data_IF_305672198455
#
_entry.id   IF_305672198455
#
_cell.length_a   1.000
_cell.length_b   1.000
_cell.length_c   1.000
_cell.angle_alpha   90.00
_cell.angle_beta   90.00
_cell.angle_gamma   90.00
#
_symmetry.space_group_name_H-M   'P 1'
#
loop_
_entity.id
_entity.type
_entity.pdbx_description
1 polymer ?
#
# COMPACT_ATOMS: atom_id res chain seq x y z
N UNK A 1 -16.35 -4.02 12.09
CA UNK A 1 -15.98 -3.27 11.15
C UNK A 1 -14.54 -3.96 10.82
N UNK A 2 -13.85 -4.23 9.68
CA UNK A 2 -12.84 -4.18 8.87
C UNK A 2 -11.47 -3.32 9.18
N UNK A 3 -10.68 -4.09 8.41
CA UNK A 3 -9.36 -2.89 7.65
C UNK A 3 -9.60 -3.04 6.43
N UNK A 4 -9.31 -2.02 5.66
CA UNK A 4 -9.45 -1.15 4.67
C UNK A 4 -8.04 -1.18 3.51
N UNK A 5 -8.01 -1.64 2.46
CA UNK A 5 -6.76 -0.98 1.84
C UNK A 5 -7.27 -0.67 0.40
N UNK A 6 -6.67 0.94 0.71
CA UNK A 6 -6.81 1.83 -0.57
C UNK A 6 -6.29 1.85 -1.32
N UNK A 7 -6.06 2.19 -2.79
CA UNK A 7 -4.80 2.67 -3.79
C UNK A 7 -5.15 3.51 -4.56
N UNK A 8 -4.02 4.24 -4.21
CA UNK A 8 -4.20 6.05 -5.09
C UNK A 8 -3.22 6.52 -5.71
N UNK A 9 -3.45 6.37 -6.82
CA UNK A 9 -2.35 6.55 -8.20
C UNK A 9 -2.51 7.89 -8.29
N UNK A 10 -0.75 8.32 -8.27
CA UNK A 10 -0.54 9.83 -7.75
C UNK A 10 1.29 9.74 -7.95
N UNK A 11 1.61 11.02 -7.80
CA UNK A 11 3.24 10.96 -7.50
C UNK A 11 3.76 10.84 -5.86
N UNK A 12 4.68 9.97 -6.04
CA UNK A 12 5.18 9.47 -4.85
C UNK A 12 5.99 10.45 -4.49
N UNK A 13 6.83 11.60 -5.29
CA UNK A 13 7.71 12.35 -5.06
C UNK A 13 7.08 13.58 -4.67
N UNK A 14 5.61 13.51 -5.18
CA UNK A 14 5.12 14.98 -4.83
C UNK A 14 4.64 14.39 -3.34
N UNK A 15 4.22 13.19 -2.91
CA UNK A 15 3.73 13.08 -1.72
C UNK A 15 4.50 13.02 -0.67
N UNK A 16 5.93 12.96 -1.01
CA UNK A 16 6.68 12.61 -0.11
C UNK A 16 6.99 13.86 0.43
N UNK A 17 7.00 14.89 -0.53
CA UNK A 17 7.43 16.63 -0.40
C UNK A 17 6.48 16.60 0.48
N UNK A 18 4.89 16.90 0.18
CA UNK A 18 3.69 17.08 1.02
C UNK A 18 3.96 16.54 2.42
N UNK A 19 4.07 15.19 3.09
CA UNK A 19 4.50 14.71 4.46
C UNK A 19 5.47 15.00 4.48
N UNK A 20 6.71 15.37 4.19
CA UNK A 20 8.06 15.97 4.48
C UNK A 20 7.91 17.40 4.75
N UNK A 21 6.90 18.33 4.49
CA UNK A 21 6.66 19.91 4.48
C UNK A 21 5.58 19.78 5.41
N UNK A 22 4.88 19.14 6.09
CA UNK A 22 4.16 19.06 7.39
C UNK A 22 4.59 19.28 8.45
N UNK A 23 4.44 20.34 9.57
CA UNK A 23 4.92 20.57 10.66
C UNK A 23 5.17 19.36 11.84
N UNK A 24 3.98 18.11 12.06
CA UNK A 24 3.86 16.93 12.67
C UNK A 24 5.28 16.03 12.20
N UNK A 25 5.15 15.85 10.72
CA UNK A 25 6.25 15.07 10.01
C UNK A 25 7.37 15.16 10.63
N UNK A 26 7.84 16.73 10.56
CA UNK A 26 9.11 17.13 10.44
C UNK A 26 9.46 17.45 12.07
N UNK A 27 8.69 17.95 12.87
CA UNK A 27 9.04 17.55 14.23
C UNK A 27 9.47 16.29 14.50
N UNK A 28 8.72 15.39 14.30
CA UNK A 28 8.82 14.15 14.09
C UNK A 28 9.81 13.33 13.61
N UNK A 29 10.29 13.76 13.13
CA UNK A 29 11.86 13.34 12.10
C UNK A 29 12.75 13.90 12.97
N UNK A 30 12.95 15.53 13.71
CA UNK A 30 13.48 15.97 14.09
C UNK A 30 13.71 15.63 15.96
N UNK A 31 13.07 14.42 15.96
CA UNK A 31 12.95 14.05 17.49
C UNK A 31 13.52 12.41 17.05
N UNK A 32 13.85 12.10 15.86
CA UNK A 32 15.02 10.67 15.76
C UNK A 32 14.57 10.13 14.65
N UNK A 33 13.09 10.26 14.01
CA UNK A 33 12.62 8.85 13.10
C UNK A 33 12.04 7.46 13.93
N UNK A 34 11.54 6.60 13.12
CA UNK A 34 10.98 5.58 14.09
C UNK A 34 9.19 4.65 13.72
N UNK A 35 9.08 4.35 14.74
CA UNK A 35 7.67 3.89 14.72
C UNK A 35 6.82 5.50 15.15
N UNK A 36 5.43 5.65 13.87
CA UNK A 36 5.10 6.81 14.10
C UNK A 36 3.77 6.84 15.34
N UNK A 37 4.12 7.82 15.70
CA UNK A 37 2.45 8.08 16.62
C UNK A 37 1.29 8.45 15.92
N UNK A 38 0.11 8.06 16.41
CA UNK A 38 -1.42 8.18 16.37
C UNK A 38 -1.55 9.60 15.50
N UNK A 39 -0.78 11.13 15.90
CA UNK A 39 -1.12 11.75 15.34
C UNK A 39 -0.17 12.28 13.61
N UNK A 40 1.54 11.33 14.06
CA UNK A 40 1.80 11.08 12.29
C UNK A 40 1.11 10.21 11.62
N UNK A 41 0.73 9.38 12.06
CA UNK A 41 -0.08 8.43 11.01
C UNK A 41 -1.01 8.96 10.13
N UNK A 42 -2.13 9.37 11.13
CA UNK A 42 -3.50 10.39 10.97
C UNK A 42 -3.02 11.01 9.73
N UNK A 43 -1.96 12.08 10.09
CA UNK A 43 -1.58 13.27 9.29
C UNK A 43 -0.86 12.54 8.17
N UNK A 44 0.13 11.64 7.90
CA UNK A 44 0.06 11.39 6.41
C UNK A 44 -0.87 10.62 5.67
N UNK A 45 -1.89 9.91 6.08
CA UNK A 45 -3.13 8.85 5.76
C UNK A 45 -3.79 9.99 5.02
N UNK A 46 -4.26 11.41 6.02
CA UNK A 46 -4.99 12.20 5.31
C UNK A 46 -4.10 13.06 4.19
N UNK A 47 -2.99 13.15 4.05
CA UNK A 47 -2.32 13.53 2.93
C UNK A 47 -2.40 12.59 1.92
N UNK A 48 -2.19 11.20 2.26
CA UNK A 48 -2.62 10.55 1.19
C UNK A 48 -3.86 10.14 0.51
N UNK A 49 -5.17 9.89 1.24
CA UNK A 49 -6.66 9.87 1.25
C UNK A 49 -7.01 11.82 0.29
N UNK A 50 -6.17 12.55 0.49
CA UNK A 50 -6.50 14.03 -0.14
C UNK A 50 -5.79 14.08 -1.76
N UNK A 51 -4.76 13.11 -1.50
CA UNK A 51 -4.03 13.46 -2.95
C UNK A 51 -4.32 12.07 -3.87
N UNK A 52 -3.98 12.33 -5.60
CA UNK A 52 -4.56 11.16 -6.51
C UNK A 52 -5.96 10.70 -6.38
N UNK A 53 -5.70 10.01 -7.46
CA UNK A 53 -7.28 9.18 -7.83
C UNK A 53 -7.05 7.65 -7.17
N UNK A 54 -8.59 7.53 -6.72
CA UNK A 54 -8.93 6.34 -6.07
C UNK A 54 -9.10 5.42 -6.90
N UNK A 55 -8.14 4.18 -7.40
CA UNK A 55 -7.73 2.92 -8.31
C UNK A 55 -8.52 2.15 -7.46
N UNK A 56 -8.70 2.06 -6.67
CA UNK A 56 -8.97 0.49 -6.12
C UNK A 56 -9.21 0.54 -4.52
N UNK A 57 -9.97 -0.05 -3.99
CA UNK A 57 -10.44 -0.37 -2.58
C UNK A 57 -10.11 -2.32 -2.16
N UNK A 58 -9.49 -2.87 -1.93
CA UNK A 58 -9.68 -4.14 -0.75
C UNK A 58 -9.80 -3.89 0.75
N UNK A 59 -9.99 -5.26 1.60
CA UNK A 59 -9.99 -5.41 2.34
C UNK A 59 -10.35 -6.94 3.18
N UNK A 60 -10.50 -6.59 4.64
CA UNK A 60 -10.70 -8.28 5.13
C UNK A 60 -11.17 -7.61 6.69
N UNK A 61 -11.87 -8.58 7.43
CA UNK A 61 -11.93 -8.80 8.33
C UNK A 61 -11.39 -8.55 9.85
N UNK A 62 -11.93 -7.96 10.70
CA UNK A 62 -10.54 -7.81 11.80
C UNK A 62 -10.14 -9.02 12.39
N UNK A 63 -10.57 -10.59 12.14
CA UNK A 63 -10.27 -11.28 12.38
C UNK A 63 -9.13 -11.91 11.77
N UNK A 64 -9.51 -11.34 10.54
CA UNK A 64 -8.66 -12.59 9.12
C UNK A 64 -7.21 -11.40 8.76
N UNK A 65 -6.93 -10.16 9.46
CA UNK A 65 -5.58 -9.85 9.52
C UNK A 65 -4.33 -10.04 9.61
N UNK A 66 -3.96 -11.49 10.10
CA UNK A 66 -2.98 -12.08 10.32
C UNK A 66 -2.48 -12.52 8.52
N UNK A 67 -4.18 -13.70 8.42
CA UNK A 67 -3.62 -14.32 6.68
C UNK A 67 -3.68 -13.36 6.29
N UNK A 68 -4.77 -12.55 6.30
CA UNK A 68 -4.44 -11.39 4.83
C UNK A 68 -2.72 -10.80 4.71
N UNK A 69 -2.44 -10.64 5.80
CA UNK A 69 -0.79 -10.09 5.75
C UNK A 69 0.22 -11.19 4.97
N UNK A 70 0.44 -12.24 5.90
CA UNK A 70 0.84 -13.45 6.11
C UNK A 70 0.11 -14.66 4.88
N UNK A 71 -0.72 -15.06 4.27
CA UNK A 71 -1.12 -15.88 3.25
C UNK A 71 -1.19 -15.11 1.85
N UNK A 72 -2.00 -14.03 1.91
CA UNK A 72 -2.07 -13.44 0.81
C UNK A 72 -1.09 -12.54 0.33
N UNK A 73 -0.26 -11.23 1.11
CA UNK A 73 0.47 -10.53 0.67
C UNK A 73 1.74 -11.55 0.39
N UNK A 74 2.17 -11.91 1.98
CA UNK A 74 3.93 -12.28 1.52
C UNK A 74 3.92 -13.91 1.21
N UNK A 75 2.53 -14.57 0.57
CA UNK A 75 2.43 -15.97 0.09
C UNK A 75 2.12 -15.44 -1.82
N UNK A 76 0.94 -15.57 -2.00
CA UNK A 76 0.35 -15.38 -2.94
C UNK A 76 0.35 -14.33 -4.31
N UNK A 77 0.51 -12.87 -3.05
CA UNK A 77 0.60 -11.60 -4.11
C UNK A 77 2.16 -11.85 -4.01
N UNK A 78 2.68 -12.16 -3.12
CA UNK A 78 4.32 -11.86 -3.38
C UNK A 78 4.91 -13.02 -4.42
N UNK A 79 4.19 -14.06 -4.56
CA UNK A 79 4.66 -14.97 -5.93
C UNK A 79 3.77 -14.35 -6.95
N UNK A 80 2.89 -13.46 -7.13
CA UNK A 80 2.53 -13.29 -8.78
C UNK A 80 3.31 -11.91 -9.27
N UNK A 81 3.90 -10.64 -7.87
CA UNK A 81 4.10 -9.52 -8.52
C UNK A 81 5.96 -9.51 -7.73
N UNK A 82 5.99 -10.56 -6.62
CA UNK A 82 6.95 -10.15 -6.53
C UNK A 82 7.28 -9.29 -5.06
N UNK A 83 8.27 -10.59 -3.77
CA UNK A 83 8.53 -10.02 -2.34
C UNK A 83 8.30 -8.74 -2.25
N UNK A 84 9.02 -7.67 -2.46
CA UNK A 84 9.35 -6.60 -2.14
C UNK A 84 8.09 -6.20 -2.90
N UNK A 85 7.70 -6.21 -4.23
CA UNK A 85 6.41 -5.38 -4.26
C UNK A 85 5.40 -5.47 -3.80
N UNK A 86 4.99 -6.52 -3.42
CA UNK A 86 3.82 -6.57 -2.08
C UNK A 86 4.10 -6.52 -1.21
N UNK A 87 5.55 -6.48 0.06
CA UNK A 87 5.82 -5.72 1.17
C UNK A 87 5.55 -4.32 1.17
N UNK A 88 5.96 -3.52 -0.35
CA UNK A 88 5.90 -2.39 -0.49
C UNK A 88 4.39 -1.93 -0.24
N UNK A 89 3.39 -2.58 -0.56
CA UNK A 89 2.20 -1.82 -0.35
C UNK A 89 1.47 -2.27 0.39
N UNK A 90 2.43 -2.59 1.65
CA UNK A 90 1.94 -2.35 3.03
C UNK A 90 2.40 -1.58 4.18
N UNK A 91 4.11 -1.23 4.19
CA UNK A 91 4.74 -1.09 4.59
C UNK A 91 5.74 -0.59 4.26
N UNK A 92 5.43 0.29 3.29
CA UNK A 92 7.59 1.22 2.69
C UNK A 92 7.69 2.39 3.77
N UNK A 93 8.63 2.12 4.51
CA UNK A 93 9.45 3.45 5.00
C UNK A 93 9.15 4.58 4.34
N UNK A 94 8.48 5.69 4.99
CA UNK A 94 8.75 7.13 4.29
C UNK A 94 8.72 8.22 5.38
N UNK A 95 9.53 8.74 5.07
CA UNK A 95 10.63 10.22 5.99
C UNK A 95 10.55 9.49 7.28
N UNK A 96 11.36 8.74 7.38
CA UNK A 96 12.02 8.50 8.25
C UNK A 96 10.86 7.28 8.98
N UNK A 97 9.46 7.38 9.02
CA UNK A 97 8.48 6.69 9.83
C UNK A 97 8.70 5.06 9.30
N UNK A 98 8.34 3.93 9.95
CA UNK A 98 8.61 2.94 10.02
C UNK A 98 7.25 2.41 10.40
N UNK A 99 6.55 1.77 9.66
CA UNK A 99 5.50 1.21 10.25
C UNK A 99 5.39 -0.03 10.79
N UNK A 100 4.54 0.07 11.75
CA UNK A 100 4.30 -1.29 12.67
C UNK A 100 3.00 -1.86 13.00
N UNK A 101 2.17 -0.81 12.85
CA UNK A 101 0.53 -0.60 13.02
C UNK A 101 -0.17 0.20 12.59
N UNK A 102 -1.44 -0.07 12.16
CA UNK A 102 -2.57 0.55 11.72
C UNK A 102 -2.71 2.08 12.53
N UNK A 103 -2.81 3.13 11.48
CA UNK A 103 -2.62 2.51 9.83
C UNK A 103 -1.44 2.76 9.74
N UNK A 104 -1.17 2.02 8.22
CA UNK A 104 -0.17 1.79 7.74
C UNK A 104 -0.24 2.33 6.39
N UNK A 105 0.74 3.00 5.66
CA UNK A 105 1.62 3.38 4.09
C UNK A 105 2.12 3.03 3.39
N UNK A 106 1.95 2.40 2.55
CA UNK A 106 2.71 1.64 1.67
C UNK A 106 2.36 2.44 0.33
N UNK A 107 3.89 2.27 -0.65
CA UNK A 107 4.37 3.04 -2.01
C UNK A 107 4.81 2.35 -2.75
N UNK A 108 4.82 2.33 -3.99
CA UNK A 108 5.39 1.41 -4.97
C UNK A 108 5.98 2.64 -6.35
N UNK A 109 6.89 2.31 -7.06
CA UNK A 109 6.75 3.21 -7.81
C UNK A 109 6.25 2.76 -9.52
N UNK A 110 6.43 3.58 -9.84
CA UNK A 110 5.61 3.06 -11.49
C UNK A 110 6.95 2.13 -12.22
N UNK A 111 7.66 1.90 -12.07
CA UNK A 111 8.63 1.47 -12.95
C UNK A 111 9.35 -0.16 -11.95
N UNK A 112 8.93 -0.16 -10.69
CA UNK A 112 8.36 -1.43 -9.56
C UNK A 112 7.19 -1.79 -10.21
N UNK A 113 6.09 -1.16 -10.71
CA UNK A 113 4.75 -1.81 -10.99
C UNK A 113 4.78 -2.35 -12.46
N UNK A 114 5.95 -1.86 -13.30
CA UNK A 114 6.14 -2.29 -14.73
C UNK A 114 7.12 -3.51 -14.19
N UNK A 115 7.97 -3.90 -13.87
CA UNK A 115 8.48 -4.89 -13.16
C UNK A 115 8.11 -6.14 -12.93
N UNK A 116 7.35 -5.45 -11.99
CA UNK A 116 6.12 -6.97 -10.97
C UNK A 116 5.32 -7.17 -11.99
N UNK A 117 4.51 -6.45 -12.65
CA UNK A 117 3.34 -6.98 -13.75
C UNK A 117 3.92 -7.44 -15.11
N UNK A 118 4.88 -7.37 -15.34
CA UNK A 118 5.63 -8.07 -16.07
C UNK A 118 5.36 -9.72 -16.68
N UNK A 119 5.25 -10.22 -15.39
CA UNK A 119 5.12 -11.88 -15.41
C UNK A 119 3.79 -12.28 -14.97
N UNK A 120 2.95 -11.49 -14.66
CA UNK A 120 1.80 -11.86 -13.97
C UNK A 120 0.67 -12.28 -15.51
N UNK A 121 0.22 -13.67 -14.89
CA UNK A 121 -0.52 -14.31 -16.31
C UNK A 121 -2.13 -14.11 -15.48
N UNK A 122 -2.95 -13.86 -16.42
CA UNK A 122 -4.22 -13.11 -15.97
C UNK A 122 -5.11 -14.46 -15.41
N UNK A 123 -4.59 -15.66 -14.92
CA UNK A 123 -5.00 -17.07 -14.59
C UNK A 123 -4.33 -16.88 -12.86
N UNK A 124 -5.50 -16.26 -11.92
CA UNK A 124 -5.05 -16.65 -10.88
C UNK A 124 -4.73 -18.17 -9.73
N UNK A 125 -4.08 -18.28 -8.54
CA UNK A 125 -4.19 -19.57 -8.06
C UNK A 125 -5.29 -20.12 -7.84
N UNK A 126 -6.02 -21.72 -8.63
CA UNK A 126 -7.02 -22.53 -8.21
C UNK A 126 -7.37 -22.76 -6.67
N UNK A 127 -6.08 -22.65 -6.23
CA UNK A 127 -6.60 -22.92 -4.41
C UNK A 127 -7.16 -21.76 -3.50
N UNK A 128 -7.29 -20.45 -4.14
CA UNK A 128 -8.05 -19.19 -3.44
C UNK A 128 -9.44 -19.62 -3.69
N UNK A 129 -9.63 -19.22 -2.25
CA UNK A 129 -11.50 -19.39 -1.67
C UNK A 129 -12.22 -18.05 -3.00
N UNK A 130 -13.46 -17.83 -2.58
CA UNK A 130 -13.86 -16.83 -3.68
C UNK A 130 -13.46 -15.41 -3.20
N UNK A 131 -13.35 -14.84 -1.51
CA UNK A 131 -13.04 -14.03 -1.08
C UNK A 131 -11.98 -13.32 -1.18
N UNK A 132 -11.05 -14.67 -1.06
CA UNK A 132 -9.20 -14.32 -0.96
C UNK A 132 -8.60 -13.98 -2.79
N UNK A 133 -9.61 -14.44 -4.08
CA UNK A 133 -9.65 -14.55 -5.19
C UNK A 133 -10.30 -12.97 -5.56
N UNK A 134 -11.17 -12.39 -4.88
CA UNK A 134 -12.02 -11.33 -4.96
C UNK A 134 -10.58 -10.08 -4.52
N UNK A 135 -9.96 -10.17 -3.49
CA UNK A 135 -8.88 -9.40 -3.11
C UNK A 135 -7.97 -9.16 -3.87
N UNK A 136 -7.39 -10.37 -3.99
CA UNK A 136 -6.22 -10.54 -5.05
C UNK A 136 -6.35 -9.99 -6.51
N UNK A 137 -7.63 -10.12 -7.07
CA UNK A 137 -8.22 -9.56 -8.51
C UNK A 137 -8.08 -7.95 -8.18
N UNK A 138 -8.99 -7.67 -7.13
CA UNK A 138 -8.60 -6.15 -6.81
C UNK A 138 -7.40 -5.57 -6.53
N UNK A 139 -6.50 -5.95 -5.88
CA UNK A 139 -5.34 -5.48 -5.55
C UNK A 139 -4.17 -5.50 -7.30
N UNK A 140 -4.20 -7.00 -8.06
CA UNK A 140 -3.88 -6.66 -9.68
C UNK A 140 -4.46 -5.45 -10.62
N UNK A 141 -5.90 -5.21 -9.99
CA UNK A 141 -6.88 -3.79 -10.99
C UNK A 141 -6.14 -3.08 -10.61
N UNK A 142 -5.88 -2.89 -9.39
CA UNK A 142 -5.82 -1.33 -9.01
C UNK A 142 -3.70 -0.84 -9.54
N UNK A 143 -2.98 -1.70 -9.29
CA UNK A 143 -1.58 -1.88 -9.60
C UNK A 143 -1.72 -1.74 -11.55
N UNK A 144 -2.31 -2.65 -12.44
CA UNK A 144 -2.77 -1.95 -13.74
C UNK A 144 -3.32 -0.95 -14.03
N UNK A 145 -3.86 -0.30 -13.06
CA UNK A 145 -5.03 1.07 -13.43
C UNK A 145 -3.70 2.16 -13.22
N UNK A 146 -2.75 2.56 -11.71
CA UNK A 146 -1.33 2.71 -11.86
C UNK A 146 -0.65 2.88 -12.85
N UNK A 147 -0.44 1.41 -13.24
CA UNK A 147 0.64 1.38 -14.23
C UNK A 147 0.35 1.78 -15.90
N UNK A 148 -1.22 1.50 -16.16
CA UNK A 148 -1.65 2.28 -17.61
C UNK A 148 -1.79 3.42 -17.32
N UNK A 149 -1.86 4.62 -16.35
CA UNK A 149 -1.99 5.41 -16.41
C UNK A 149 -0.43 6.56 -15.77
N UNK A 150 0.90 5.60 -16.02
CA UNK A 150 1.88 5.66 -15.70
C UNK A 150 2.21 6.61 -14.40
N UNK A 151 1.69 6.26 -13.34
CA UNK A 151 1.51 7.02 -12.26
C UNK A 151 2.42 6.04 -11.36
N UNK A 152 2.71 6.44 -10.46
CA UNK A 152 3.11 5.81 -9.14
C UNK A 152 2.21 5.24 -8.00
N UNK A 153 1.97 4.17 -6.90
CA UNK A 153 0.65 4.42 -6.11
C UNK A 153 1.25 4.27 -4.91
N UNK A 154 0.24 4.66 -4.06
CA UNK A 154 0.32 4.86 -2.40
C UNK A 154 -0.83 4.53 -2.01
N UNK A 155 -0.55 3.10 -1.20
CA UNK A 155 -1.55 2.70 -0.49
C UNK A 155 -2.04 3.12 1.02
N UNK A 156 -3.19 3.27 1.24
CA UNK A 156 -3.52 3.13 3.11
C UNK A 156 -4.03 1.75 3.26
N UNK A 157 -3.53 1.36 4.61
CA UNK A 157 -3.95 0.51 5.02
C UNK A 157 -4.38 0.47 6.30
N UNK A 158 -5.98 0.78 6.77
CA UNK A 158 -6.54 0.90 8.22
C UNK A 158 -7.67 1.22 8.51
#
# INVERSE_FOLDING_TARGET
>A
MGYALVFRAMSVAEFRRRVAADPVVAAFRDAGNGEPTQEVADTVVRIALAMGTEVGTTGHSVAGGEWFREELFDGVLAGLVGADLADHLLSRSLEGIVWSDYPMVGWVLNGELGEGLAGVREDLPSDLDEDDADVVANVLAALRAAAEASQDLVTVYG
#
